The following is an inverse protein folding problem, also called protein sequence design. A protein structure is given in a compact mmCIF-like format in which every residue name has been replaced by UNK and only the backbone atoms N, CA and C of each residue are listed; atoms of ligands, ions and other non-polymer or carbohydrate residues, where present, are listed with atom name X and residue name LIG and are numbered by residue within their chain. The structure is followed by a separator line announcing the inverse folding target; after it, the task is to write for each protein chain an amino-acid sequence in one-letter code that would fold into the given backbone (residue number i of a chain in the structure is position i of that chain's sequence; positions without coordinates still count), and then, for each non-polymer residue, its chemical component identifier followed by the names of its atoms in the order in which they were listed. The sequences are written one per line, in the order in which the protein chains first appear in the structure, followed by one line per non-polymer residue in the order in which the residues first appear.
data_IF_283545863905
#
_entry.id   IF_283545863905
#
_cell.length_a   1.000
_cell.length_b   1.000
_cell.length_c   1.000
_cell.angle_alpha   90.00
_cell.angle_beta   90.00
_cell.angle_gamma   90.00
#
_symmetry.space_group_name_H-M   'P 1'
#
loop_
_entity.id
_entity.type
_entity.pdbx_description
1 polymer ?
#
# COMPACT_ATOMS: atom_id res chain seq x y z
N UNK A 1 -4.52 -1.66 15.70
CA UNK A 1 -5.60 -1.41 14.62
C UNK A 1 -6.35 0.02 14.81
N UNK A 2 -6.77 0.33 14.03
CA UNK A 2 -7.12 2.24 14.31
C UNK A 2 -8.91 1.94 14.22
N UNK A 3 -8.77 2.09 15.64
CA UNK A 3 -10.33 2.13 16.12
C UNK A 3 -11.44 2.60 14.58
N UNK A 4 -12.10 1.92 14.77
CA UNK A 4 -13.51 3.43 14.25
C UNK A 4 -14.43 3.92 15.29
N UNK A 5 -14.78 5.05 15.99
CA UNK A 5 -15.68 5.21 16.22
C UNK A 5 -14.86 5.33 17.96
N UNK A 6 -13.95 5.30 17.97
CA UNK A 6 -13.16 5.26 19.29
C UNK A 6 -13.42 4.18 20.23
N UNK A 7 -13.66 3.48 19.76
CA UNK A 7 -14.10 1.62 20.43
C UNK A 7 -12.82 1.26 20.60
N UNK A 8 -11.99 1.53 22.18
CA UNK A 8 -10.92 0.35 22.09
C UNK A 8 -11.37 -0.92 22.47
N UNK A 9 -10.48 -1.44 21.62
CA UNK A 9 -10.75 -2.74 21.45
C UNK A 9 -10.90 -3.93 22.89
N UNK A 10 -11.73 -4.45 22.97
CA UNK A 10 -11.82 -5.33 24.26
C UNK A 10 -11.45 -6.60 24.52
N UNK A 11 -11.11 -6.97 25.41
CA UNK A 11 -10.72 -8.50 25.69
C UNK A 11 -11.62 -9.53 25.96
N UNK A 12 -13.12 -9.42 25.70
CA UNK A 12 -14.18 -9.65 25.94
C UNK A 12 -14.20 -11.26 25.51
N UNK A 13 -14.24 -11.93 25.78
CA UNK A 13 -14.51 -14.00 24.89
C UNK A 13 -15.57 -13.98 23.90
N UNK A 14 -15.49 -14.50 22.64
CA UNK A 14 -16.92 -14.31 21.55
C UNK A 14 -17.09 -13.02 21.63
N UNK A 15 -16.21 -12.08 21.36
CA UNK A 15 -16.22 -11.07 20.49
C UNK A 15 -15.26 -10.56 19.64
N UNK A 16 -15.33 -10.43 18.24
CA UNK A 16 -15.04 -9.89 17.48
C UNK A 16 -15.31 -8.71 16.74
N UNK A 17 -14.17 -8.11 16.09
CA UNK A 17 -13.77 -6.91 14.92
C UNK A 17 -13.64 -6.79 13.85
N UNK A 18 -14.37 -6.29 13.13
CA UNK A 18 -14.56 -6.76 11.59
C UNK A 18 -14.06 -5.77 10.57
N UNK A 19 -13.63 -5.76 9.67
CA UNK A 19 -13.20 -4.64 8.80
C UNK A 19 -14.43 -4.34 8.43
N UNK A 20 -14.35 -2.60 8.26
CA UNK A 20 -15.27 -2.41 8.03
C UNK A 20 -16.21 -2.61 6.77
N UNK A 21 -15.56 -3.08 5.66
CA UNK A 21 -16.35 -3.53 4.57
C UNK A 21 -16.94 -4.28 4.71
N UNK A 22 -17.34 -4.76 5.97
CA UNK A 22 -18.42 -5.68 6.09
C UNK A 22 -19.62 -5.07 6.79
N UNK A 23 -19.43 -3.87 6.97
CA UNK A 23 -21.01 -2.82 6.67
C UNK A 23 -21.57 -2.88 5.33
N UNK A 24 -20.93 -3.03 4.69
CA UNK A 24 -21.53 -2.90 3.48
C UNK A 24 -22.72 -3.93 2.93
N UNK A 25 -22.46 -5.07 3.57
CA UNK A 25 -22.87 -6.61 4.04
C UNK A 25 -24.04 -6.18 4.75
N UNK A 26 -24.70 -5.17 5.21
CA UNK A 26 -25.96 -5.23 6.33
C UNK A 26 -25.41 -5.72 7.55
N UNK A 27 -24.61 -5.49 8.19
CA UNK A 27 -24.07 -6.09 9.28
C UNK A 27 -23.82 -5.05 10.11
N UNK A 28 -23.98 -4.71 11.43
CA UNK A 28 -24.06 -3.93 13.11
C UNK A 28 -23.63 -4.56 13.72
N UNK A 29 -23.40 -3.71 14.58
CA UNK A 29 -22.71 -4.11 15.81
C UNK A 29 -23.93 -4.52 16.85
N UNK A 30 -23.48 -5.79 17.27
CA UNK A 30 -24.45 -6.32 18.28
C UNK A 30 -25.29 -7.80 17.77
N UNK A 31 -24.60 -7.53 16.21
CA UNK A 31 -25.14 -8.67 15.33
C UNK A 31 -23.82 -10.27 16.22
N UNK A 32 -24.67 -11.51 15.61
CA UNK A 32 -24.02 -12.59 16.16
C UNK A 32 -23.65 -13.15 14.86
N UNK A 33 -22.54 -13.60 14.64
CA UNK A 33 -21.92 -14.11 13.33
C UNK A 33 -21.21 -15.82 13.79
N UNK A 34 -21.11 -16.84 13.16
CA UNK A 34 -20.85 -17.98 13.14
C UNK A 34 -19.41 -18.31 12.57
N UNK A 35 -18.02 -18.59 12.81
CA UNK A 35 -17.36 -19.45 12.14
C UNK A 35 -17.93 -20.07 11.82
N UNK A 36 -18.03 -20.46 9.87
CA UNK A 36 -18.04 -21.82 9.83
C UNK A 36 -17.01 -22.76 9.68
N UNK A 37 -16.11 -22.68 10.31
CA UNK A 37 -15.06 -23.85 10.33
C UNK A 37 -15.29 -24.51 11.83
N UNK A 38 -15.23 -23.56 12.91
CA UNK A 38 -14.96 -24.46 14.02
C UNK A 38 -16.63 -24.01 14.67
N UNK A 39 -17.71 -23.65 14.15
CA UNK A 39 -18.93 -23.24 14.83
C UNK A 39 -18.82 -22.36 15.79
N UNK A 40 -17.84 -21.92 16.46
CA UNK A 40 -17.83 -20.67 17.10
C UNK A 40 -18.46 -18.99 17.10
N UNK A 41 -19.58 -18.97 17.86
CA UNK A 41 -20.56 -18.12 17.94
C UNK A 41 -19.90 -16.67 18.65
N UNK A 42 -19.74 -15.53 17.92
CA UNK A 42 -19.12 -14.14 17.59
C UNK A 42 -19.84 -13.01 17.51
N UNK A 43 -20.03 -12.28 18.52
CA UNK A 43 -20.65 -11.16 19.11
C UNK A 43 -19.95 -9.68 18.27
N UNK A 44 -20.27 -9.38 17.08
CA UNK A 44 -19.62 -7.73 16.81
C UNK A 44 -19.67 -7.04 18.14
N UNK A 45 -18.52 -6.33 17.89
CA UNK A 45 -18.46 -5.97 19.30
C UNK A 45 -18.09 -4.11 18.41
N UNK A 46 -17.46 -4.29 17.05
CA UNK A 46 -16.87 -2.86 16.18
C UNK A 46 -16.27 -3.12 14.89
N UNK A 47 -16.58 -2.09 14.88
CA UNK A 47 -15.60 -2.18 13.17
C UNK A 47 -13.93 -1.55 13.42
N UNK A 48 -12.84 -2.41 12.66
CA UNK A 48 -12.14 -1.76 12.06
C UNK A 48 -11.87 -1.14 10.74
N UNK A 49 -11.05 0.00 10.53
CA UNK A 49 -10.66 0.78 9.45
C UNK A 49 -9.17 -0.03 8.78
N UNK A 50 -8.91 0.07 7.36
CA UNK A 50 -8.16 -0.24 6.91
C UNK A 50 -7.32 -1.63 8.17
N UNK A 51 -7.91 -2.30 8.12
CA UNK A 51 -7.66 -3.69 8.54
C UNK A 51 -7.10 -4.90 7.85
N UNK A 52 -6.29 -5.26 6.97
CA UNK A 52 -6.39 -6.27 5.77
C UNK A 52 -5.07 -7.16 5.87
N UNK A 53 -4.83 -8.76 5.58
CA UNK A 53 -4.62 -9.34 5.38
C UNK A 53 -4.04 -9.95 4.25
N UNK A 54 -2.54 -9.20 3.46
CA UNK A 54 -3.06 -9.11 1.91
C UNK A 54 -4.26 -8.57 1.26
N UNK A 55 -4.96 -9.03 0.48
CA UNK A 55 -6.38 -8.46 -0.07
C UNK A 55 -7.46 -8.75 0.48
N UNK A 56 -7.49 -10.03 1.57
CA UNK A 56 -8.46 -10.25 2.67
C UNK A 56 -8.77 -9.21 3.73
N UNK A 57 -10.18 -9.11 4.04
CA UNK A 57 -10.47 -8.25 5.22
C UNK A 57 -10.31 -9.08 6.59
N UNK A 58 -9.80 -8.83 7.60
CA UNK A 58 -9.85 -9.62 8.47
C UNK A 58 -10.35 -9.05 9.70
N UNK A 59 -11.04 -10.43 11.06
CA UNK A 59 -11.48 -10.29 11.64
C UNK A 59 -10.48 -10.19 12.99
N UNK A 60 -10.52 -9.63 13.66
CA UNK A 60 -9.93 -9.47 15.22
C UNK A 60 -10.44 -10.13 16.30
N UNK A 61 -10.00 -11.01 17.00
CA UNK A 61 -10.87 -11.40 18.30
C UNK A 61 -9.76 -11.25 19.41
N UNK A 62 -10.27 -11.73 20.46
CA UNK A 62 -9.83 -11.91 21.58
C UNK A 62 -8.54 -12.92 21.94
N UNK A 63 -7.43 -13.33 21.81
CA UNK A 63 -6.59 -14.28 22.45
C UNK A 63 -7.37 -15.83 22.64
N UNK A 64 -8.47 -15.30 23.76
CA UNK A 64 -9.24 -16.81 24.45
C UNK A 64 -10.69 -16.86 23.13
N UNK A 65 -10.77 -16.36 22.57
CA UNK A 65 -11.89 -16.74 21.74
C UNK A 65 -10.98 -17.17 20.39
N UNK A 66 -9.86 -17.14 19.90
CA UNK A 66 -8.71 -17.52 18.99
C UNK A 66 -8.28 -18.96 19.44
N UNK A 67 -8.21 -18.90 20.81
CA UNK A 67 -8.04 -20.74 21.36
C UNK A 67 -9.30 -21.64 21.46
N UNK A 68 -10.10 -20.59 21.45
CA UNK A 68 -11.48 -21.63 21.37
C UNK A 68 -11.54 -21.62 20.20
N UNK A 69 -11.90 -20.97 19.13
CA UNK A 69 -11.80 -21.33 17.66
C UNK A 69 -10.55 -22.85 17.30
N UNK A 70 -9.33 -22.14 17.66
CA UNK A 70 -8.38 -23.09 16.91
C UNK A 70 -8.94 -24.59 17.82
N UNK A 71 -9.52 -24.94 18.98
CA UNK A 71 -9.45 -25.82 20.03
C UNK A 71 -10.80 -26.92 19.00
N UNK A 72 -11.70 -25.86 18.91
CA UNK A 72 -13.04 -26.51 18.51
C UNK A 72 -12.81 -26.50 16.87
N UNK A 73 -11.43 -26.61 15.69
CA UNK A 73 -10.60 -27.35 14.96
C UNK A 73 -10.23 -28.60 15.01
N UNK A 74 -9.37 -28.27 16.05
CA UNK A 74 -8.52 -29.70 16.59
C UNK A 74 -8.07 -29.34 17.54
N UNK A 75 -9.07 -30.58 18.37
CA UNK A 75 -9.20 -31.04 20.14
C UNK A 75 -7.65 -31.36 20.60
N UNK A 76 -6.71 -31.44 19.68
CA UNK A 76 -4.79 -32.07 20.08
C UNK A 76 -4.35 -30.90 19.87
N UNK A 77 -4.74 -29.85 19.27
CA UNK A 77 -3.39 -28.72 18.94
C UNK A 77 -3.19 -27.74 19.91
N UNK A 78 -1.84 -27.51 20.07
CA UNK A 78 -1.32 -26.34 21.33
C UNK A 78 -1.62 -25.20 20.06
N UNK A 79 -2.04 -24.25 20.18
CA UNK A 79 -2.29 -23.01 19.95
C UNK A 79 -1.11 -22.25 19.01
N UNK A 80 -0.52 -22.64 18.27
CA UNK A 80 0.74 -21.71 17.54
C UNK A 80 0.73 -20.79 17.39
N UNK A 81 1.42 -19.72 17.94
CA UNK A 81 1.71 -18.47 18.10
C UNK A 81 3.05 -18.07 16.47
N UNK A 82 2.08 -17.57 15.39
CA UNK A 82 3.27 -17.16 14.41
C UNK A 82 3.84 -16.01 14.78
N UNK A 83 3.82 -15.03 15.64
CA UNK A 83 4.16 -13.82 15.63
C UNK A 83 3.79 -13.23 16.98
N UNK A 84 4.81 -12.41 17.30
CA UNK A 84 4.66 -11.54 18.71
C UNK A 84 4.73 -10.36 18.18
N UNK A 85 4.07 -9.40 18.49
CA UNK A 85 4.34 -7.94 17.81
C UNK A 85 4.70 -6.98 19.21
N UNK A 86 6.33 -6.59 19.18
CA UNK A 86 6.48 -5.95 20.22
C UNK A 86 6.41 -4.27 19.97
N UNK A 87 6.17 -3.66 20.69
CA UNK A 87 6.86 -2.11 20.31
C UNK A 87 7.36 -1.24 21.74
N UNK A 88 8.59 -0.42 21.49
CA UNK A 88 9.21 -0.33 22.57
C UNK A 88 10.40 0.61 21.94
N UNK A 89 11.38 1.32 22.19
CA UNK A 89 11.99 1.79 21.96
C UNK A 89 13.94 1.54 21.94
N UNK A 90 13.91 -0.27 22.33
CA UNK A 90 14.90 -0.51 22.21
C UNK A 90 15.28 -1.79 21.84
N UNK A 91 14.45 -2.15 20.99
CA UNK A 91 13.70 -3.28 20.10
C UNK A 91 15.18 -3.95 19.45
N UNK A 92 16.02 -3.24 18.84
CA UNK A 92 17.24 -3.79 18.22
C UNK A 92 18.07 -4.72 18.61
N UNK A 93 17.43 -5.10 20.53
CA UNK A 93 18.82 -5.65 21.80
C UNK A 93 17.98 -6.62 21.44
N UNK A 94 16.74 -7.34 21.55
CA UNK A 94 15.76 -8.43 22.07
C UNK A 94 16.47 -9.77 21.26
N UNK A 95 17.20 -10.43 21.45
CA UNK A 95 17.13 -11.64 21.00
C UNK A 95 16.18 -12.84 22.34
N UNK A 96 15.71 -13.38 21.33
CA UNK A 96 14.85 -14.53 21.67
C UNK A 96 15.25 -15.87 21.12
N UNK A 97 15.69 -16.80 21.83
CA UNK A 97 16.09 -18.79 21.74
C UNK A 97 15.07 -19.02 20.45
N UNK A 98 15.28 -19.21 19.24
CA UNK A 98 14.83 -20.19 18.73
C UNK A 98 13.43 -18.92 17.65
N UNK A 99 13.82 -17.84 17.58
CA UNK A 99 13.10 -16.64 17.06
C UNK A 99 13.74 -15.79 16.22
N UNK A 100 13.31 -15.44 15.56
CA UNK A 100 13.72 -14.25 14.26
C UNK A 100 13.21 -12.84 15.08
N UNK A 101 14.04 -11.90 14.98
CA UNK A 101 13.75 -10.38 15.38
C UNK A 101 13.40 -9.90 13.95
N UNK A 102 12.39 -9.89 13.68
CA UNK A 102 12.53 -8.77 12.05
C UNK A 102 11.76 -7.28 12.33
N UNK A 103 12.06 -6.22 11.69
CA UNK A 103 12.10 -5.00 11.67
C UNK A 103 10.63 -5.21 11.19
N UNK A 104 9.82 -3.91 10.97
CA UNK A 104 8.61 -3.86 9.93
C UNK A 104 8.79 -3.64 8.77
N UNK A 105 9.59 -2.96 8.25
CA UNK A 105 10.03 -3.36 6.72
C UNK A 105 10.33 -4.44 6.46
N UNK A 106 11.26 -5.57 6.81
CA UNK A 106 11.72 -6.65 6.82
C UNK A 106 10.74 -7.57 6.46
N UNK A 107 9.50 -7.83 7.69
CA UNK A 107 8.34 -8.17 7.41
C UNK A 107 7.57 -7.77 6.49
N UNK A 108 7.63 -7.03 5.82
CA UNK A 108 6.99 -6.55 4.61
C UNK A 108 7.40 -6.78 3.46
N UNK A 109 8.53 -6.41 3.19
CA UNK A 109 9.51 -7.32 2.16
C UNK A 109 9.46 -8.63 2.34
N UNK A 110 9.30 -9.76 3.27
CA UNK A 110 9.23 -11.16 2.97
C UNK A 110 7.63 -11.30 2.97
N UNK A 111 6.72 -10.63 2.95
CA UNK A 111 5.24 -10.42 2.48
C UNK A 111 4.93 -11.42 0.74
N UNK A 112 4.80 -12.86 0.93
CA UNK A 112 4.64 -13.29 0.03
C UNK A 112 3.64 -12.87 -1.21
N UNK A 113 4.67 -12.10 -2.53
CA UNK A 113 4.07 -12.02 -3.50
C UNK A 113 3.98 -10.24 -3.71
N UNK A 114 4.79 -9.39 -2.47
CA UNK A 114 5.27 -8.20 -2.12
C UNK A 114 5.93 -7.42 -3.58
N UNK A 115 7.07 -8.71 -3.60
CA UNK A 115 8.62 -8.17 -4.70
C UNK A 115 7.89 -8.39 -6.04
N UNK A 116 7.13 -9.42 -6.17
CA UNK A 116 6.31 -8.85 -7.41
C UNK A 116 5.65 -7.90 -7.62
N UNK A 117 5.04 -7.46 -7.00
CA UNK A 117 3.62 -5.98 -6.89
C UNK A 117 4.41 -4.72 -7.03
N UNK A 118 6.12 -4.83 -6.32
CA UNK A 118 7.00 -3.36 -6.18
C UNK A 118 7.05 -3.98 -7.65
N UNK A 119 7.99 -4.58 -8.18
CA UNK A 119 8.34 -5.00 -9.55
C UNK A 119 7.00 -4.83 -10.53
N UNK A 120 5.92 -4.77 -10.87
CA UNK A 120 5.09 -4.78 -12.01
C UNK A 120 5.01 -2.83 -11.40
N UNK A 121 4.60 -2.38 -10.47
CA UNK A 121 4.40 -1.25 -10.68
C UNK A 121 6.06 -0.22 -10.89
N UNK A 122 7.19 -0.93 -10.43
CA UNK A 122 8.53 -0.39 -11.16
C UNK A 122 8.16 -0.30 -12.73
N UNK A 123 7.92 -1.30 -13.21
CA UNK A 123 7.64 -1.45 -14.76
C UNK A 123 6.51 -0.64 -15.11
N UNK A 124 5.17 -0.85 -14.90
CA UNK A 124 4.50 0.59 -14.80
C UNK A 124 4.91 2.25 -15.11
N UNK A 125 5.67 2.06 -13.71
CA UNK A 125 6.06 3.74 -13.70
C UNK A 125 7.11 3.94 -15.07
N UNK A 126 8.35 2.77 -15.16
CA UNK A 126 9.38 3.99 -15.96
C UNK A 126 8.55 3.21 -17.40
N UNK A 127 7.38 2.50 -17.96
CA UNK A 127 6.94 2.86 -19.22
C UNK A 127 6.21 3.83 -19.18
N UNK A 128 5.65 4.35 -18.04
CA UNK A 128 4.67 5.97 -18.05
C UNK A 128 6.12 7.09 -18.33
N UNK A 129 6.93 7.10 -17.88
CA UNK A 129 8.21 7.97 -18.05
C UNK A 129 8.51 7.87 -19.35
N UNK A 130 8.62 7.06 -20.06
CA UNK A 130 9.67 6.63 -21.24
C UNK A 130 8.14 6.98 -22.49
N UNK A 131 6.57 7.02 -21.98
CA UNK A 131 5.91 7.41 -23.38
C UNK A 131 5.73 8.81 -22.86
N UNK A 132 5.88 9.10 -21.59
CA UNK A 132 5.52 11.15 -21.13
C UNK A 132 6.67 11.49 -21.79
N UNK A 133 8.23 11.07 -21.85
CA UNK A 133 9.43 11.55 -22.71
C UNK A 133 9.13 11.82 -24.40
N UNK A 134 8.54 10.52 -24.84
CA UNK A 134 8.55 10.41 -26.20
C UNK A 134 7.56 11.30 -26.82
N UNK A 135 6.29 11.72 -26.09
CA UNK A 135 4.91 12.43 -26.27
C UNK A 135 5.85 13.94 -26.24
N UNK A 136 6.52 14.35 -24.83
CA UNK A 136 7.07 15.52 -25.03
C UNK A 136 7.80 16.22 -25.63
N UNK A 137 8.76 14.94 -26.49
CA UNK A 137 9.99 15.22 -27.50
C UNK A 137 9.19 14.99 -28.60
N UNK A 138 7.99 14.70 -29.46
CA UNK A 138 7.12 15.22 -30.41
C UNK A 138 6.60 16.29 -30.25
N UNK A 139 6.50 16.70 -29.68
CA UNK A 139 5.59 18.05 -29.21
C UNK A 139 6.50 19.26 -29.54
N UNK A 140 7.91 19.02 -28.63
CA UNK A 140 8.86 20.14 -29.24
C UNK A 140 9.53 20.00 -30.47
N UNK A 141 9.36 18.56 -31.48
CA UNK A 141 10.36 18.76 -32.19
C UNK A 141 8.80 19.36 -33.58
N UNK A 142 7.38 18.76 -33.20
CA UNK A 142 6.11 19.92 -33.81
C UNK A 142 6.65 21.37 -33.64
N UNK A 143 6.47 21.82 -32.53
CA UNK A 143 6.83 23.52 -32.63
C UNK A 143 7.86 24.12 -33.26
N UNK A 144 9.17 23.15 -32.91
CA UNK A 144 10.32 23.38 -33.45
C UNK A 144 10.45 23.53 -35.26
N UNK A 145 9.52 22.90 -35.49
CA UNK A 145 9.38 22.89 -37.30
C UNK A 145 8.55 23.67 -37.66
N UNK A 146 7.55 24.08 -36.61
CA UNK A 146 6.76 25.50 -37.26
C UNK A 146 7.24 26.65 -37.33
N UNK A 147 8.29 26.95 -36.33
CA UNK A 147 9.10 28.05 -36.05
C UNK A 147 10.45 27.98 -37.38
N UNK A 148 10.28 26.82 -37.68
CA UNK A 148 12.11 26.91 -38.82
C UNK A 148 11.78 28.42 -39.87
N UNK A 149 10.59 28.58 -40.42
CA UNK A 149 10.70 29.68 -41.51
C UNK A 149 11.03 30.90 -40.95
N UNK A 150 10.24 31.05 -39.12
CA UNK A 150 11.15 32.26 -38.70
C UNK A 150 12.15 32.54 -38.43
N UNK A 151 12.80 31.02 -37.90
CA UNK A 151 14.29 31.09 -37.95
C UNK A 151 15.40 31.26 -38.95
N UNK A 152 14.72 30.97 -40.19
CA UNK A 152 15.25 31.06 -41.29
C UNK A 152 15.05 32.94 -41.82
N UNK A 153 14.06 33.41 -41.57
CA UNK A 153 13.75 34.44 -42.18
C UNK A 153 15.16 35.63 -41.20
N UNK A 154 15.04 35.39 -39.85
CA UNK A 154 15.94 35.95 -38.59
C UNK A 154 17.29 35.69 -38.97
N UNK A 155 17.59 34.57 -39.12
CA UNK A 155 19.20 34.29 -40.06
C UNK A 155 19.44 34.71 -41.42
N UNK A 156 18.85 34.98 -42.25
CA UNK A 156 18.55 36.02 -43.39
C UNK A 156 18.69 37.27 -42.94
N UNK A 157 18.44 37.89 -41.89
CA UNK A 157 19.03 39.59 -41.36
C UNK A 157 19.89 39.34 -41.03
N UNK A 158 20.73 38.63 -40.65
CA UNK A 158 21.72 38.72 -40.15
C UNK A 158 22.36 37.68 -38.94
N UNK A 159 21.34 37.52 -37.69
CA UNK A 159 21.04 36.73 -36.61
C UNK A 159 22.56 35.45 -36.66
N UNK A 160 23.19 35.85 -35.30
CA UNK A 160 24.72 34.72 -34.99
C UNK A 160 23.65 33.67 -34.46
N UNK A 161 23.52 32.28 -35.03
CA UNK A 161 23.29 31.11 -34.57
C UNK A 161 23.61 30.71 -33.23
N UNK A 162 24.75 31.60 -32.48
CA UNK A 162 24.80 31.30 -30.90
C UNK A 162 23.22 32.02 -30.56
N UNK A 163 22.75 33.46 -30.84
CA UNK A 163 21.68 34.17 -30.28
C UNK A 163 20.74 32.83 -30.61
N UNK A 164 20.28 32.48 -31.91
CA UNK A 164 19.44 31.86 -32.27
C UNK A 164 19.01 30.41 -31.36
N UNK A 165 20.31 29.46 -30.82
CA UNK A 165 20.53 28.52 -30.39
C UNK A 165 20.13 28.68 -28.74
N UNK A 166 20.57 30.25 -28.04
CA UNK A 166 19.95 30.16 -26.39
C UNK A 166 18.41 30.70 -26.83
N UNK A 167 17.92 31.80 -27.66
CA UNK A 167 16.44 31.23 -27.56
C UNK A 167 15.57 30.21 -27.56
N UNK A 168 15.91 29.50 -28.51
CA UNK A 168 15.45 27.81 -29.31
C UNK A 168 15.37 27.45 -27.26
N UNK A 169 16.71 27.37 -26.81
CA UNK A 169 16.60 26.38 -25.40
C UNK A 169 16.16 27.23 -24.46
N UNK A 170 16.59 28.76 -24.24
CA UNK A 170 15.53 29.50 -23.27
C UNK A 170 13.72 29.15 -23.43
N UNK A 171 13.53 29.38 -24.61
CA UNK A 171 11.94 28.87 -24.84
C UNK A 171 11.77 27.54 -24.24
N UNK A 172 12.36 26.57 -24.65
CA UNK A 172 11.93 25.02 -23.68
C UNK A 172 12.41 24.82 -22.54
N UNK A 173 12.80 25.51 -22.17
CA UNK A 173 12.93 25.69 -20.30
C UNK A 173 11.95 26.16 -19.84
N UNK A 174 11.23 27.45 -20.37
CA UNK A 174 10.18 28.37 -20.01
C UNK A 174 8.75 27.36 -20.20
N UNK A 175 8.45 26.67 -21.50
CA UNK A 175 7.76 25.77 -21.41
C UNK A 175 7.71 24.25 -20.55
N UNK A 176 9.16 24.13 -20.16
CA UNK A 176 9.01 22.59 -19.26
C UNK A 176 9.15 22.68 -18.04
N UNK A 177 9.47 24.45 -17.47
CA UNK A 177 9.29 24.74 -16.09
C UNK A 177 7.55 25.64 -15.48
#
# INVERSE_FOLDING_TARGET
PKEIDGTKLSDEENTIYLNKSFVEEDLSIGDTIIDSSSGVEMKIAGFVKDEMYGHSAVGIVSLDTFKNIRTNINKNDEVPYNAIAIKGDDINNIKLENSVVLSKDDVIKNIPGYAQEQMSINMILWVLVIVSAVILGVFFYIITMQKLTEFGVMKALGMEMKTLSAMIISQVLILAG
#
